data_IF_554060974019
#
_entry.id   IF_554060974019
#
_cell.length_a   1.000
_cell.length_b   1.000
_cell.length_c   1.000
_cell.angle_alpha   90.00
_cell.angle_beta   90.00
_cell.angle_gamma   90.00
#
_symmetry.space_group_name_H-M   'P 1'
#
loop_
_entity.id
_entity.type
_entity.pdbx_description
1 polymer ?
#
# COMPACT_ATOMS: atom_id res chain seq x y z
N UNK A 1 20.87 0.48 52.50
CA UNK A 1 20.86 -0.31 51.20
C UNK A 1 20.01 1.15 50.01
N UNK A 2 20.76 1.37 49.03
CA UNK A 2 20.90 2.30 47.94
C UNK A 2 18.74 2.22 47.74
N UNK A 3 18.14 2.93 47.36
CA UNK A 3 17.13 3.19 47.20
C UNK A 3 16.88 2.92 45.67
N UNK A 4 15.79 2.44 45.10
CA UNK A 4 15.96 2.56 43.55
C UNK A 4 15.50 3.75 42.87
N UNK A 5 14.69 4.60 43.99
CA UNK A 5 14.75 5.87 43.68
C UNK A 5 15.61 6.75 43.22
N UNK A 6 17.24 6.17 44.09
CA UNK A 6 18.20 6.69 43.42
C UNK A 6 19.03 6.78 42.37
N UNK A 7 18.41 6.07 41.61
CA UNK A 7 18.70 5.18 39.93
C UNK A 7 18.94 6.72 39.59
N UNK A 8 19.74 7.09 38.14
CA UNK A 8 18.88 7.99 37.01
C UNK A 8 17.95 7.24 36.63
N UNK A 9 17.21 8.24 35.72
CA UNK A 9 16.07 7.70 34.97
C UNK A 9 15.85 7.37 33.64
N UNK A 10 17.67 7.04 32.93
CA UNK A 10 18.23 6.34 31.63
C UNK A 10 18.52 5.13 32.08
N UNK A 11 19.14 4.76 33.97
CA UNK A 11 19.36 3.54 34.28
C UNK A 11 18.08 2.59 34.71
N UNK A 12 16.64 3.39 34.83
CA UNK A 12 15.76 2.79 35.27
C UNK A 12 14.95 2.42 33.76
N UNK A 13 15.12 3.79 32.80
CA UNK A 13 14.86 3.43 31.14
C UNK A 13 15.44 1.83 30.74
N UNK A 14 16.58 1.76 31.25
CA UNK A 14 17.56 0.58 30.41
C UNK A 14 16.76 -1.07 31.14
N UNK A 15 16.76 -0.91 32.40
CA UNK A 15 15.77 -1.84 33.33
C UNK A 15 14.66 -1.84 32.92
N UNK A 16 13.76 -1.06 32.76
CA UNK A 16 12.64 -1.49 31.90
C UNK A 16 12.62 -1.63 30.14
N UNK A 17 13.59 -1.55 29.73
CA UNK A 17 14.42 -2.38 28.59
C UNK A 17 14.23 -3.42 28.58
N UNK A 18 15.10 -3.99 29.58
CA UNK A 18 15.90 -5.50 29.60
C UNK A 18 14.48 -6.21 30.70
N UNK A 19 13.46 -5.89 31.50
CA UNK A 19 12.35 -5.99 31.58
C UNK A 19 11.23 -6.51 30.45
N UNK A 20 11.50 -5.45 29.41
CA UNK A 20 10.54 -5.99 28.10
C UNK A 20 11.10 -6.83 27.18
N UNK A 21 12.83 -7.15 27.16
CA UNK A 21 13.18 -8.33 26.80
C UNK A 21 12.83 -9.56 27.69
N UNK A 22 13.03 -9.92 28.59
CA UNK A 22 12.95 -10.82 29.33
C UNK A 22 11.22 -11.43 29.17
N UNK A 23 10.04 -10.38 29.31
CA UNK A 23 8.55 -10.54 29.16
C UNK A 23 8.27 -10.83 27.95
N UNK A 24 9.00 -10.76 27.03
CA UNK A 24 8.71 -10.96 25.23
C UNK A 24 9.54 -11.38 24.59
N UNK A 25 10.35 -12.37 25.13
CA UNK A 25 11.43 -13.08 24.50
C UNK A 25 10.83 -14.25 23.47
N UNK A 26 10.04 -14.88 23.49
CA UNK A 26 9.47 -15.22 22.63
C UNK A 26 8.30 -14.83 21.47
N UNK A 27 8.39 -13.20 21.72
CA UNK A 27 7.51 -12.78 20.27
C UNK A 27 8.55 -12.65 18.81
N UNK A 28 8.44 -13.28 17.88
CA UNK A 28 9.00 -13.32 16.91
C UNK A 28 9.53 -11.76 16.33
N UNK A 29 8.64 -10.87 16.24
CA UNK A 29 9.24 -9.58 15.96
C UNK A 29 9.53 -9.04 17.01
N UNK A 30 9.78 -9.37 17.69
CA UNK A 30 10.22 -8.13 19.31
C UNK A 30 9.18 -6.89 19.81
N UNK A 31 8.04 -7.06 18.82
CA UNK A 31 7.21 -5.72 18.97
C UNK A 31 5.89 -6.21 19.99
N UNK A 32 6.00 -5.94 21.31
CA UNK A 32 4.88 -6.46 22.37
C UNK A 32 3.60 -6.51 21.60
N UNK A 33 2.94 -7.62 21.29
CA UNK A 33 1.31 -7.61 21.20
C UNK A 33 0.38 -6.49 22.02
N UNK A 34 -0.18 -5.80 21.50
CA UNK A 34 -0.83 -4.93 22.50
C UNK A 34 -1.51 -5.87 23.72
N UNK A 35 -2.09 -6.13 23.76
CA UNK A 35 -2.21 -7.63 24.64
C UNK A 35 -1.54 -7.85 25.74
N UNK A 36 0.28 -7.69 25.95
CA UNK A 36 0.88 -8.11 26.55
C UNK A 36 1.61 -6.36 27.49
N UNK A 37 0.91 -5.51 27.01
CA UNK A 37 0.73 -4.36 27.53
C UNK A 37 0.46 -4.24 29.52
N UNK A 38 -0.69 -5.14 29.65
CA UNK A 38 -0.91 -5.59 30.96
C UNK A 38 0.05 -5.88 31.91
N UNK A 39 1.31 -6.54 31.62
CA UNK A 39 2.23 -7.54 31.98
C UNK A 39 3.37 -6.22 32.38
N UNK A 40 3.80 -5.74 31.96
CA UNK A 40 4.32 -4.26 31.86
C UNK A 40 3.82 -3.24 32.94
N UNK A 41 3.04 -2.58 32.82
CA UNK A 41 1.73 -2.05 33.81
C UNK A 41 2.04 -1.84 35.19
N UNK A 42 1.89 -3.19 35.81
CA UNK A 42 2.57 -3.17 37.52
C UNK A 42 3.79 -2.74 37.94
N UNK A 43 4.70 -2.60 37.26
CA UNK A 43 6.18 -1.92 37.49
C UNK A 43 5.97 -0.37 37.29
N UNK A 44 4.73 -0.04 36.61
CA UNK A 44 4.91 1.72 36.81
C UNK A 44 4.27 2.17 38.04
N UNK A 45 4.38 1.37 38.96
CA UNK A 45 3.66 1.09 40.61
C UNK A 45 4.51 1.44 41.34
N UNK A 46 5.80 0.86 40.98
CA UNK A 46 7.44 0.90 41.55
C UNK A 46 7.72 2.50 42.47
N UNK A 47 7.63 3.31 41.21
CA UNK A 47 7.86 4.72 41.71
C UNK A 47 7.86 5.63 40.93
N UNK A 48 7.72 6.96 41.10
CA UNK A 48 7.51 7.84 40.30
C UNK A 48 8.10 7.77 38.46
N UNK A 49 9.59 7.53 39.13
CA UNK A 49 10.75 7.13 37.60
C UNK A 49 10.49 5.72 36.92
N UNK A 50 9.84 5.15 37.90
CA UNK A 50 9.61 4.06 36.76
C UNK A 50 8.26 3.95 36.48
N UNK A 51 7.37 4.50 36.35
CA UNK A 51 5.95 5.45 35.91
C UNK A 51 6.25 6.17 34.76
N UNK A 52 7.54 6.89 34.40
CA UNK A 52 7.56 7.76 33.43
C UNK A 52 8.33 6.92 32.44
N UNK A 53 9.26 5.91 32.77
CA UNK A 53 9.59 5.15 31.80
C UNK A 53 8.65 3.84 31.37
N UNK A 54 8.09 3.34 32.01
CA UNK A 54 7.09 1.93 31.94
C UNK A 54 6.23 2.96 30.65
N UNK A 55 5.68 4.24 31.08
CA UNK A 55 4.88 5.33 30.34
C UNK A 55 5.48 5.63 28.77
N UNK A 56 6.41 5.81 28.76
CA UNK A 56 7.25 6.10 27.78
C UNK A 56 7.25 5.06 26.73
N UNK A 57 7.57 3.38 27.18
CA UNK A 57 7.75 3.09 26.13
C UNK A 57 6.04 2.22 26.02
N UNK A 58 5.23 2.26 26.63
CA UNK A 58 3.51 1.89 26.57
C UNK A 58 2.90 2.66 25.82
N UNK A 59 3.42 3.89 25.47
CA UNK A 59 3.02 4.96 24.57
C UNK A 59 3.44 5.02 23.53
N UNK A 60 4.55 4.11 23.46
CA UNK A 60 5.32 4.39 22.03
C UNK A 60 4.95 4.20 20.64
N UNK A 61 4.01 3.14 20.98
CA UNK A 61 3.40 2.26 20.14
C UNK A 61 1.29 2.67 20.68
N UNK A 62 0.73 3.03 20.04
CA UNK A 62 -1.09 3.38 20.07
C UNK A 62 -1.58 2.39 19.42
N UNK A 63 -2.88 1.82 19.32
CA UNK A 63 -3.46 0.92 18.26
C UNK A 63 -4.39 1.46 18.97
N UNK A 64 -5.83 2.13 18.48
CA UNK A 64 -6.46 2.14 18.27
C UNK A 64 -7.89 2.69 17.21
N UNK A 65 -8.88 2.73 17.59
CA UNK A 65 -9.88 2.97 16.27
C UNK A 65 -10.71 4.45 16.76
N UNK A 66 -11.42 4.36 15.68
CA UNK A 66 -12.70 5.46 16.14
C UNK A 66 -13.90 5.28 16.79
N UNK A 67 -14.16 4.29 17.51
CA UNK A 67 -15.21 3.90 18.37
C UNK A 67 -14.12 3.51 19.65
N UNK A 68 -13.15 3.66 20.19
CA UNK A 68 -12.12 3.50 21.13
C UNK A 68 -10.93 4.53 21.17
N UNK A 69 -11.70 5.66 21.91
CA UNK A 69 -11.19 6.84 21.65
C UNK A 69 -10.49 7.31 22.97
N UNK A 70 -11.01 6.37 23.89
CA UNK A 70 -10.15 6.82 24.86
C UNK A 70 -8.64 6.82 25.16
N UNK A 71 -8.27 5.98 24.37
CA UNK A 71 -6.27 6.06 24.13
C UNK A 71 -5.96 7.47 23.99
N UNK A 72 -6.38 8.08 22.80
CA UNK A 72 -6.05 9.22 22.44
C UNK A 72 -6.35 10.53 23.36
N UNK A 73 -8.08 10.28 24.33
CA UNK A 73 -7.65 11.07 25.75
C UNK A 73 -6.82 11.37 26.47
N UNK A 74 -6.37 9.83 26.82
CA UNK A 74 -5.14 9.95 27.35
C UNK A 74 -3.96 10.24 26.94
N UNK A 75 -3.40 10.26 25.71
CA UNK A 75 -2.67 11.13 25.46
C UNK A 75 -2.82 12.49 25.27
N UNK A 76 -4.04 13.33 25.12
CA UNK A 76 -4.35 14.23 24.78
C UNK A 76 -4.14 14.98 26.71
N UNK A 77 -4.50 14.29 27.73
CA UNK A 77 -4.22 14.24 29.12
C UNK A 77 -3.08 14.78 29.96
N UNK A 78 -2.01 14.33 29.37
CA UNK A 78 -0.52 13.82 29.26
C UNK A 78 0.62 14.23 28.48
N UNK A 79 1.20 15.69 28.04
CA UNK A 79 1.86 15.67 26.92
C UNK A 79 3.55 14.70 26.96
N UNK A 80 3.63 14.56 28.32
CA UNK A 80 4.39 13.75 28.52
C UNK A 80 4.51 12.44 27.55
N UNK A 81 3.06 11.58 27.65
CA UNK A 81 2.57 10.63 27.20
C UNK A 81 2.44 11.01 25.33
N UNK A 82 2.52 11.82 24.75
CA UNK A 82 2.35 12.37 23.80
C UNK A 82 4.08 12.44 23.25
N UNK A 83 4.45 12.90 23.67
CA UNK A 83 6.04 12.82 23.87
C UNK A 83 6.74 11.95 23.16
N UNK A 84 6.16 10.41 23.73
CA UNK A 84 6.84 9.35 24.04
C UNK A 84 6.32 8.66 22.94
N UNK A 85 5.06 8.87 22.39
CA UNK A 85 4.10 8.30 21.00
C UNK A 85 5.43 8.38 19.72
N UNK A 86 5.47 7.78 19.03
CA UNK A 86 5.72 7.28 17.69
C UNK A 86 5.14 6.79 16.99
N UNK A 87 4.90 5.48 16.89
CA UNK A 87 3.39 4.60 16.13
C UNK A 87 1.86 5.24 16.36
N UNK A 88 1.69 5.39 15.65
CA UNK A 88 0.22 5.94 16.02
C UNK A 88 -0.88 4.89 14.76
N UNK A 89 -1.17 3.65 15.29
CA UNK A 89 -2.42 2.65 14.54
C UNK A 89 -3.82 2.94 14.57
N UNK A 90 -4.28 3.74 13.55
CA UNK A 90 -5.84 4.08 14.22
C UNK A 90 -6.53 3.68 12.63
N UNK A 91 -7.81 2.64 13.34
CA UNK A 91 -8.44 1.92 12.44
C UNK A 91 -9.65 3.21 12.37
N UNK A 92 -10.32 2.67 11.31
CA UNK A 92 -11.71 4.24 11.05
C UNK A 92 -12.46 2.63 11.27
N UNK A 93 -13.36 2.55 11.88
CA UNK A 93 -14.09 0.96 12.27
C UNK A 93 -15.26 1.91 11.78
N UNK A 94 -16.28 0.80 10.53
CA UNK A 94 -16.83 1.01 9.59
C UNK A 94 -18.14 0.39 10.68
N UNK A 95 -19.54 0.71 10.03
CA UNK A 95 -20.66 0.05 10.98
C UNK A 95 -20.46 -1.65 10.44
N UNK A 96 -20.70 -2.49 11.56
CA UNK A 96 -20.72 -3.90 11.47
C UNK A 96 -21.77 -4.14 10.65
N UNK A 97 -21.93 -5.67 10.13
CA UNK A 97 -22.73 -5.89 9.54
C UNK A 97 -23.05 -7.58 9.78
N UNK A 98 -24.47 -8.26 9.45
CA UNK A 98 -24.68 -9.43 9.55
C UNK A 98 -23.84 -10.15 8.94
N UNK A 99 -23.26 -11.74 9.39
CA UNK A 99 -22.86 -12.30 8.87
C UNK A 99 -22.75 -12.99 7.91
N UNK A 100 -23.93 -13.20 7.97
CA UNK A 100 -24.28 -14.09 6.47
C UNK A 100 -24.19 -12.86 5.01
N UNK A 101 -23.97 -12.10 5.31
CA UNK A 101 -23.63 -11.02 4.23
C UNK A 101 -21.92 -10.76 3.93
N UNK A 102 -21.39 -12.09 4.98
CA UNK A 102 -19.58 -12.09 4.45
C UNK A 102 -19.32 -11.74 2.93
N UNK A 103 -20.03 -13.35 2.18
CA UNK A 103 -19.68 -13.57 0.75
C UNK A 103 -20.57 -12.33 -0.41
N UNK A 104 -21.60 -11.45 0.82
CA UNK A 104 -23.06 -11.14 -0.28
C UNK A 104 -22.31 -9.58 -1.02
N UNK A 105 -22.36 -9.02 -2.26
CA UNK A 105 -21.84 -7.95 -2.46
C UNK A 105 -22.38 -6.55 -1.46
N UNK A 106 -21.72 -5.72 -0.94
CA UNK A 106 -21.97 -4.61 -0.37
C UNK A 106 -23.07 -3.56 -1.02
N UNK A 107 -23.85 -3.48 -0.56
CA UNK A 107 -25.27 -2.29 -0.79
C UNK A 107 -24.96 -1.08 -0.71
N UNK A 108 -25.63 -0.68 -1.54
CA UNK A 108 -25.46 1.32 -1.84
C UNK A 108 -25.73 1.99 -0.26
N UNK A 109 -26.87 1.28 0.54
CA UNK A 109 -27.02 2.20 1.94
C UNK A 109 -25.92 1.46 2.79
N UNK A 110 -25.06 0.38 2.79
CA UNK A 110 -24.26 -0.21 3.67
C UNK A 110 -23.31 1.04 3.18
N UNK A 111 -22.61 1.20 1.73
CA UNK A 111 -21.66 2.16 1.64
C UNK A 111 -21.88 3.35 1.68
N UNK A 112 -22.94 3.70 1.44
CA UNK A 112 -23.35 5.26 2.20
C UNK A 112 -23.07 5.26 3.53
N UNK A 113 -23.19 4.28 4.33
CA UNK A 113 -23.23 4.34 5.65
C UNK A 113 -21.30 4.22 6.32
N UNK A 114 -21.04 3.13 5.75
CA UNK A 114 -19.39 2.64 5.66
C UNK A 114 -18.36 4.83 5.14
N UNK A 115 -18.90 5.21 3.73
CA UNK A 115 -18.84 6.44 3.36
C UNK A 115 -18.48 7.63 4.87
N UNK A 116 -20.00 8.07 5.46
CA UNK A 116 -20.28 9.02 6.49
C UNK A 116 -19.08 8.57 7.43
N UNK A 117 -19.34 7.29 8.16
CA UNK A 117 -18.48 7.00 9.23
C UNK A 117 -17.20 6.68 9.01
N UNK A 118 -16.57 6.77 7.73
CA UNK A 118 -14.79 6.64 7.45
C UNK A 118 -14.88 8.41 7.60
N UNK A 119 -15.46 9.35 6.67
CA UNK A 119 -15.65 10.44 6.91
C UNK A 119 -15.55 10.87 8.31
N UNK A 120 -16.27 10.88 9.07
CA UNK A 120 -16.27 11.21 10.38
C UNK A 120 -15.27 10.40 11.01
N UNK A 121 -14.44 9.35 10.99
CA UNK A 121 -13.39 8.97 11.73
C UNK A 121 -12.07 10.25 11.11
N UNK A 122 -12.00 9.75 9.83
CA UNK A 122 -11.12 10.84 9.24
C UNK A 122 -10.76 12.20 9.88
N UNK A 123 -11.64 13.41 9.68
CA UNK A 123 -12.26 14.25 10.20
C UNK A 123 -11.83 14.60 12.04
N UNK A 124 -12.41 13.20 12.74
CA UNK A 124 -11.62 12.90 14.20
C UNK A 124 -10.60 12.80 14.18
N UNK A 125 -9.74 12.26 14.08
CA UNK A 125 -8.71 11.95 13.91
C UNK A 125 -7.75 13.17 13.58
N UNK A 126 -8.16 13.95 12.55
CA UNK A 126 -7.46 15.14 11.86
C UNK A 126 -7.42 16.68 12.95
N UNK A 127 -8.83 16.49 13.47
CA UNK A 127 -8.75 17.56 14.05
C UNK A 127 -8.04 17.35 15.37
N UNK A 128 -8.06 15.99 16.37
CA UNK A 128 -6.94 15.82 16.89
C UNK A 128 -5.78 15.91 16.41
N UNK A 129 -5.12 15.71 15.85
CA UNK A 129 -3.77 15.24 15.94
C UNK A 129 -3.24 16.85 15.33
N UNK A 130 -4.15 17.72 15.01
CA UNK A 130 -3.73 19.32 14.11
C UNK A 130 -4.16 20.22 15.57
N UNK A 131 -4.20 19.42 17.03
CA UNK A 131 -3.98 20.32 18.26
C UNK A 131 -3.02 19.57 18.64
N UNK A 132 -1.87 18.70 18.29
CA UNK A 132 -0.66 18.37 18.61
C UNK A 132 0.49 19.37 18.48
N UNK A 133 1.22 20.11 19.91
CA UNK A 133 2.40 20.47 19.92
C UNK A 133 3.79 19.34 19.57
N UNK A 134 4.33 20.24 18.13
CA UNK A 134 5.34 19.16 17.28
C UNK A 134 5.67 18.08 18.54
N UNK A 135 4.94 16.66 18.42
CA UNK A 135 5.90 15.70 19.03
C UNK A 135 7.24 15.39 17.91
N UNK A 136 7.92 14.80 18.27
CA UNK A 136 9.05 13.94 17.47
C UNK A 136 8.33 13.24 16.58
N UNK A 137 8.87 13.03 15.25
CA UNK A 137 8.44 12.34 14.07
C UNK A 137 6.97 11.21 14.46
N UNK A 138 5.91 11.48 14.19
CA UNK A 138 5.05 10.44 14.30
C UNK A 138 4.75 9.83 13.08
N UNK A 139 4.84 8.38 12.99
CA UNK A 139 4.28 7.65 11.56
C UNK A 139 2.75 7.35 12.03
N UNK A 140 1.74 7.38 11.51
CA UNK A 140 0.53 7.61 11.23
C UNK A 140 0.14 6.30 10.09
N UNK A 141 0.01 4.92 10.79
CA UNK A 141 -0.87 4.30 10.10
C UNK A 141 -2.53 4.22 9.97
N UNK A 142 -2.66 4.22 8.73
CA UNK A 142 -4.25 4.66 8.54
C UNK A 142 -5.17 3.35 8.11
N UNK A 143 -6.30 2.66 8.55
CA UNK A 143 -7.14 1.68 7.85
C UNK A 143 -8.55 2.06 7.86
N UNK A 144 -9.40 1.07 7.56
CA UNK A 144 -10.97 1.15 7.57
C UNK A 144 -11.22 0.11 7.55
N UNK A 145 -12.18 -0.71 8.67
CA UNK A 145 -12.47 -1.86 8.66
C UNK A 145 -13.64 -1.73 9.34
N UNK A 146 -14.87 -3.04 9.02
CA UNK A 146 -15.41 -3.31 9.31
C UNK A 146 -15.39 -4.29 10.81
N UNK A 147 -16.02 -4.30 12.07
CA UNK A 147 -15.47 -5.45 13.12
C UNK A 147 -16.39 -6.90 12.23
N UNK A 148 -16.80 -7.17 11.68
CA UNK A 148 -17.69 -7.90 10.59
C UNK A 148 -16.73 -8.44 9.66
N UNK A 149 -15.47 -7.55 9.59
CA UNK A 149 -14.26 -8.39 8.35
C UNK A 149 -13.83 -9.54 8.93
N UNK A 150 -13.81 -10.29 8.21
CA UNK A 150 -12.67 -11.16 9.10
C UNK A 150 -11.07 -10.88 8.41
N UNK A 151 -10.47 -10.43 9.30
CA UNK A 151 -9.02 -10.11 9.45
C UNK A 151 -8.14 -11.20 8.78
N UNK A 152 -8.72 -12.98 9.19
CA UNK A 152 -8.29 -13.90 8.59
C UNK A 152 -7.96 -14.28 7.61
N UNK A 153 -8.81 -13.98 6.48
CA UNK A 153 -9.33 -14.39 5.29
C UNK A 153 -8.22 -13.11 4.18
N UNK A 154 -7.34 -12.62 4.96
CA UNK A 154 -6.51 -11.64 3.56
C UNK A 154 -6.53 -12.01 2.41
N UNK A 155 -6.79 -13.00 1.80
CA UNK A 155 -6.19 -13.17 0.53
C UNK A 155 -6.92 -13.13 -0.34
N UNK A 156 -8.14 -13.87 -0.01
CA UNK A 156 -9.02 -14.00 -1.22
C UNK A 156 -10.84 -13.54 -0.90
N UNK A 157 -11.26 -13.65 0.51
CA UNK A 157 -13.21 -14.09 0.69
C UNK A 157 -13.55 -12.81 1.64
N UNK A 158 -12.85 -10.57 1.53
CA UNK A 158 -13.41 -10.19 2.13
C UNK A 158 -14.89 -10.04 1.24
N UNK A 159 -15.48 -9.48 2.16
CA UNK A 159 -17.02 -9.03 1.20
C UNK A 159 -17.00 -8.65 -0.19
N UNK A 160 -17.80 -8.74 -1.04
CA UNK A 160 -17.39 -8.28 -2.54
C UNK A 160 -17.67 -6.43 -2.67
N UNK A 161 -16.46 -6.14 -2.92
CA UNK A 161 -17.03 -4.70 -2.88
C UNK A 161 -17.07 -4.07 -4.64
N UNK A 162 -17.77 -3.29 -4.60
CA UNK A 162 -17.86 -2.90 -6.19
C UNK A 162 -17.00 -1.93 -6.39
N UNK A 163 -16.39 -1.98 -7.93
CA UNK A 163 -14.85 -1.05 -7.73
C UNK A 163 -14.89 0.26 -6.99
N UNK A 164 -16.08 1.36 -7.28
CA UNK A 164 -16.76 2.28 -7.25
C UNK A 164 -16.97 2.66 -5.98
N UNK A 165 -16.69 1.54 -4.83
CA UNK A 165 -17.44 1.29 -3.13
C UNK A 165 -16.13 1.91 -2.95
N UNK A 166 -14.95 2.76 -3.44
CA UNK A 166 -13.93 3.18 -2.12
C UNK A 166 -14.34 4.21 -1.26
N UNK A 167 -13.58 4.30 -0.44
CA UNK A 167 -13.78 4.87 0.71
C UNK A 167 -13.13 6.13 0.31
N UNK A 168 -13.96 7.29 0.30
CA UNK A 168 -13.21 8.85 -0.04
C UNK A 168 -13.97 9.79 0.50
N UNK A 169 -13.67 11.00 1.06
CA UNK A 169 -13.80 12.30 1.58
C UNK A 169 -13.98 13.47 0.05
N UNK A 170 -15.46 14.06 0.04
CA UNK A 170 -15.83 14.91 -0.26
C UNK A 170 -15.16 16.24 0.39
N UNK A 171 -13.87 16.56 -0.59
CA UNK A 171 -13.41 17.81 -0.05
C UNK A 171 -14.16 19.02 -0.08
N UNK A 172 -15.27 19.42 -0.83
CA UNK A 172 -15.78 20.14 -1.14
C UNK A 172 -16.64 20.74 0.26
N UNK A 173 -16.99 19.10 0.71
CA UNK A 173 -17.88 19.55 2.02
C UNK A 173 -17.23 19.42 3.19
N UNK A 174 -15.44 18.92 3.33
CA UNK A 174 -14.93 18.63 4.64
C UNK A 174 -13.34 19.16 4.74
N UNK A 175 -12.99 20.36 4.92
CA UNK A 175 -11.62 20.43 5.09
C UNK A 175 -11.20 19.63 5.78
N UNK A 176 -9.79 19.30 5.81
CA UNK A 176 -8.84 18.38 6.53
C UNK A 176 -7.93 19.76 7.45
N UNK A 177 -7.44 19.38 8.26
CA UNK A 177 -7.22 20.95 8.92
C UNK A 177 -5.30 20.33 9.33
N UNK A 178 -4.25 21.21 9.09
CA UNK A 178 -3.34 21.07 8.68
C UNK A 178 -2.81 19.89 9.96
N UNK A 179 -2.11 18.76 9.83
CA UNK A 179 -1.41 18.07 10.84
C UNK A 179 0.43 18.67 10.80
N UNK A 180 1.04 18.84 11.21
CA UNK A 180 2.48 19.48 11.77
C UNK A 180 3.52 18.06 12.12
N UNK A 181 2.75 17.19 13.02
CA UNK A 181 3.20 15.65 13.90
C UNK A 181 3.18 14.90 13.25
N UNK A 182 3.07 14.52 11.71
CA UNK A 182 3.08 13.54 10.99
C UNK A 182 4.11 13.64 9.91
N UNK A 183 4.83 12.83 10.12
CA UNK A 183 6.54 13.02 9.37
C UNK A 183 6.00 11.59 8.30
N UNK A 184 5.92 10.76 8.59
CA UNK A 184 4.99 8.94 8.51
C UNK A 184 4.29 8.83 8.06
N UNK A 185 3.47 8.36 6.89
CA UNK A 185 1.99 8.24 6.79
C UNK A 185 2.11 6.19 6.14
N UNK A 186 1.19 5.49 6.54
CA UNK A 186 0.77 4.53 5.99
C UNK A 186 -0.56 4.21 5.49
N UNK A 187 -0.77 4.05 4.65
CA UNK A 187 -2.73 4.17 4.51
C UNK A 187 -2.87 3.04 3.33
N UNK A 188 -3.96 2.49 3.79
CA UNK A 188 -4.24 1.14 2.96
C UNK A 188 -3.62 -0.51 3.00
N UNK A 189 -3.01 -0.49 4.02
CA UNK A 189 -2.42 -1.68 4.30
C UNK A 189 -3.39 -2.84 5.00
N UNK A 190 -4.08 -2.79 5.11
CA UNK A 190 -5.35 -3.49 5.77
C UNK A 190 -6.63 -2.91 5.52
N UNK A 191 -7.74 -3.62 5.38
CA UNK A 191 -9.41 -3.55 5.18
C UNK A 191 -9.55 -2.80 4.09
N UNK A 192 -10.43 -1.71 4.21
CA UNK A 192 -11.50 -1.33 2.68
C UNK A 192 -10.12 -0.59 2.09
N UNK A 193 -10.87 0.02 0.62
CA UNK A 193 -10.20 0.66 -0.34
C UNK A 193 -10.62 2.07 0.01
N UNK A 194 -9.25 2.82 0.12
CA UNK A 194 -9.76 4.32 0.35
C UNK A 194 -8.92 4.92 -1.07
N UNK A 195 -10.14 5.94 -1.62
CA UNK A 195 -10.11 6.54 -2.82
C UNK A 195 -8.56 7.33 -3.11
N UNK A 196 -7.78 7.32 -4.10
CA UNK A 196 -6.59 7.87 -4.05
C UNK A 196 -6.66 9.61 -4.18
N UNK A 197 -7.56 10.27 -4.34
CA UNK A 197 -7.75 11.52 -4.35
C UNK A 197 -8.17 11.80 -2.68
N UNK A 198 -8.42 11.03 -2.17
CA UNK A 198 -8.70 11.25 -0.64
C UNK A 198 -7.21 11.10 -0.13
N UNK A 199 -6.35 10.20 -0.26
CA UNK A 199 -5.03 10.32 -0.20
C UNK A 199 -3.96 11.34 0.07
N UNK A 200 -4.75 11.89 -1.54
CA UNK A 200 -4.36 13.53 -2.02
C UNK A 200 -4.46 14.48 -0.90
N UNK A 201 -6.09 14.31 -0.48
CA UNK A 201 -5.93 15.77 0.18
C UNK A 201 -5.16 15.21 1.59
N UNK A 202 -5.51 14.05 1.98
CA UNK A 202 -4.92 13.89 3.30
C UNK A 202 -3.10 14.30 2.97
N UNK A 203 -2.64 13.95 2.36
CA UNK A 203 -1.20 14.21 1.95
C UNK A 203 -1.03 16.30 2.07
N UNK A 204 -1.85 17.09 0.77
CA UNK A 204 -1.89 17.97 1.28
C UNK A 204 -1.66 18.88 2.99
N UNK A 205 -2.47 18.00 3.91
CA UNK A 205 -2.56 18.55 5.04
C UNK A 205 -1.17 18.54 5.75
N UNK A 206 -0.44 17.28 4.94
CA UNK A 206 0.72 17.10 5.82
C UNK A 206 2.75 17.78 5.95
N UNK A 207 2.96 18.92 5.47
CA UNK A 207 4.04 19.54 5.49
C UNK A 207 5.30 19.09 5.80
N UNK A 208 5.16 18.05 6.90
CA UNK A 208 6.59 17.22 7.23
C UNK A 208 6.73 16.03 6.66
N UNK A 209 5.53 15.73 5.97
CA UNK A 209 6.05 14.29 5.47
C UNK A 209 7.32 13.63 4.79
N UNK A 210 7.91 12.66 5.35
CA UNK A 210 9.28 12.43 4.63
C UNK A 210 9.03 10.67 4.43
N UNK A 211 8.01 10.24 4.76
CA UNK A 211 7.42 8.77 4.00
C UNK A 211 6.42 8.30 4.09
N UNK A 212 5.92 7.63 2.93
CA UNK A 212 4.80 7.62 2.33
C UNK A 212 4.91 5.98 2.12
N UNK A 213 4.33 5.43 2.65
CA UNK A 213 4.04 3.41 2.39
C UNK A 213 2.26 3.50 2.47
N UNK A 214 1.82 2.99 0.70
CA UNK A 214 0.39 3.26 0.11
C UNK A 214 0.12 1.98 -0.55
N UNK A 215 -0.31 0.87 0.42
CA UNK A 215 -1.06 -0.04 -0.35
C UNK A 215 -2.45 0.51 -0.87
N UNK A 216 -2.72 -0.32 -2.18
CA UNK A 216 -3.84 -0.25 -2.93
C UNK A 216 -4.34 -1.16 -3.10
N UNK A 217 -5.61 -1.77 -3.21
CA UNK A 217 -6.16 -3.04 -3.60
C UNK A 217 -7.07 -2.41 -4.87
N UNK A 218 -6.17 -3.94 -5.88
CA UNK A 218 -6.59 -3.44 -7.62
C UNK A 218 -7.80 -2.77 -7.71
N UNK A 219 -7.71 -2.04 -8.59
CA UNK A 219 -9.12 -1.96 -9.66
C UNK A 219 -9.12 -3.28 -10.58
N UNK A 220 -10.64 -3.95 -10.52
CA UNK A 220 -10.41 -5.41 -11.40
C UNK A 220 -10.00 -4.86 -12.98
N UNK A 221 -9.48 -5.88 -13.42
CA UNK A 221 -9.21 -5.11 -15.17
C UNK A 221 -10.22 -4.86 -15.96
N UNK A 222 -11.77 -5.57 -15.70
CA UNK A 222 -13.05 -5.28 -16.30
C UNK A 222 -13.43 -3.74 -16.42
N UNK A 223 -12.85 -2.70 -15.22
CA UNK A 223 -13.14 -1.64 -14.57
C UNK A 223 -12.44 -0.91 -15.40
N UNK A 224 -11.45 -0.90 -16.78
CA UNK A 224 -10.61 -0.10 -17.97
C UNK A 224 -10.85 1.52 -17.07
N UNK A 225 -12.04 2.29 -17.17
CA UNK A 225 -12.13 3.52 -16.98
C UNK A 225 -11.60 4.01 -15.44
N UNK A 226 -12.41 3.49 -14.90
CA UNK A 226 -11.84 3.58 -13.05
C UNK A 226 -10.27 3.59 -12.61
N UNK A 227 -10.14 1.85 -13.04
CA UNK A 227 -8.41 1.92 -13.26
C UNK A 227 -7.59 3.54 -13.99
N UNK A 228 -8.02 3.55 -15.16
CA UNK A 228 -7.05 5.01 -15.26
C UNK A 228 -7.38 5.78 -14.48
N UNK A 229 -9.22 6.29 -13.87
CA UNK A 229 -9.26 7.79 -12.83
C UNK A 229 -8.47 7.37 -11.66
N UNK A 230 -7.56 6.07 -11.09
CA UNK A 230 -6.72 5.81 -9.74
C UNK A 230 -5.61 5.83 -10.27
N UNK A 231 -5.12 5.37 -11.60
CA UNK A 231 -3.87 5.79 -12.19
C UNK A 231 -3.47 7.67 -12.13
N UNK A 232 -4.78 8.08 -12.66
CA UNK A 232 -4.73 9.82 -12.80
C UNK A 232 -4.26 10.50 -11.38
N UNK A 233 -5.33 9.99 -10.65
CA UNK A 233 -5.50 10.65 -8.93
C UNK A 233 -4.44 9.86 -8.27
N UNK A 234 -3.93 8.84 -8.40
CA UNK A 234 -2.31 8.68 -7.94
C UNK A 234 -1.26 9.43 -8.35
N UNK A 235 -1.24 9.54 -9.56
CA UNK A 235 -0.14 10.55 -10.22
C UNK A 235 -0.33 11.94 -9.43
N UNK A 236 -1.79 12.25 -9.28
CA UNK A 236 -1.81 13.69 -9.09
C UNK A 236 -1.53 14.02 -7.51
N UNK A 237 -1.05 12.88 -6.71
CA UNK A 237 -0.76 12.97 -5.33
C UNK A 237 0.29 12.84 -4.74
N UNK A 238 1.22 12.20 -5.97
CA UNK A 238 2.35 12.15 -5.86
C UNK A 238 3.38 13.54 -6.64
N UNK A 239 2.17 14.23 -6.93
CA UNK A 239 2.99 15.58 -7.34
C UNK A 239 2.04 16.30 -6.30
N UNK A 240 2.28 16.16 -5.41
CA UNK A 240 1.81 17.10 -4.63
C UNK A 240 2.81 18.15 -3.83
N UNK A 241 2.84 19.22 -3.56
CA UNK A 241 4.14 20.12 -3.23
C UNK A 241 4.75 20.28 -1.81
N UNK A 242 3.47 19.46 -1.47
CA UNK A 242 3.71 18.90 0.65
C UNK A 242 4.76 17.89 0.34
N UNK A 243 4.90 16.97 -0.63
CA UNK A 243 6.10 15.70 -0.81
C UNK A 243 7.74 16.35 -1.40
N UNK A 244 7.70 17.81 -1.49
CA UNK A 244 9.04 17.80 -1.94
C UNK A 244 10.29 17.90 -0.57
N UNK A 245 9.80 17.39 0.53
CA UNK A 245 11.13 16.54 1.39
C UNK A 245 10.30 15.23 1.47
N UNK A 246 9.97 14.50 0.76
CA UNK A 246 9.81 12.57 1.07
C UNK A 246 10.79 12.41 0.68
N UNK A 247 11.34 11.36 1.83
CA UNK A 247 12.53 10.32 1.54
C UNK A 247 12.40 9.20 0.79
N UNK A 248 11.17 8.65 1.27
CA UNK A 248 10.86 7.17 1.08
C UNK A 248 9.66 7.09 0.71
N UNK A 249 9.61 6.55 -0.50
CA UNK A 249 8.07 6.44 -1.34
C UNK A 249 8.12 4.85 -1.52
N UNK A 250 7.49 3.99 -0.43
CA UNK A 250 6.48 2.57 -0.89
C UNK A 250 5.20 2.43 -1.42
N UNK A 251 5.15 1.95 -2.62
CA UNK A 251 3.57 2.12 -2.94
C UNK A 251 3.72 0.46 -3.63
N UNK A 252 1.82 -0.12 -3.07
CA UNK A 252 2.23 -1.46 -3.60
C UNK A 252 0.72 -1.28 -3.87
N UNK A 253 0.87 -2.26 -5.27
CA UNK A 253 -0.24 -1.99 -6.33
C UNK A 253 -0.64 -3.38 -6.14
N UNK A 254 -2.02 -4.66 -5.12
CA UNK A 254 -1.85 -5.64 -5.32
C UNK A 254 -2.97 -6.48 -6.37
N UNK A 255 -2.22 -6.58 -7.56
CA UNK A 255 -2.56 -6.49 -8.80
C UNK A 255 -2.19 -7.57 -9.24
N UNK A 256 -2.51 -8.91 -9.28
CA UNK A 256 -2.48 -10.03 -10.13
C UNK A 256 -2.86 -10.11 -11.86
N UNK A 257 -1.68 -9.88 -12.39
CA UNK A 257 -1.76 -10.75 -13.64
C UNK A 257 -2.50 -11.51 -14.05
N UNK A 258 -3.62 -10.87 -15.44
CA UNK A 258 -4.48 -12.18 -15.83
C UNK A 258 -3.77 -12.98 -16.22
N UNK A 259 -4.52 -14.71 -15.67
CA UNK A 259 -3.85 -15.94 -16.20
C UNK A 259 -4.32 -16.13 -17.72
N UNK A 260 -5.02 -15.80 -18.15
CA UNK A 260 -4.96 -15.39 -19.55
C UNK A 260 -4.50 -14.92 -20.56
N UNK A 261 -3.28 -15.01 -21.03
CA UNK A 261 -1.93 -14.52 -21.99
C UNK A 261 -2.75 -13.72 -22.82
N UNK A 262 -4.26 -14.32 -23.66
CA UNK A 262 -5.23 -13.81 -24.40
C UNK A 262 -5.90 -12.14 -24.24
N UNK A 263 -5.77 -12.25 -23.06
CA UNK A 263 -7.34 -11.17 -22.62
C UNK A 263 -6.21 -9.66 -23.00
N UNK A 264 -7.30 -9.56 -23.22
CA UNK A 264 -7.01 -8.04 -24.00
C UNK A 264 -6.98 -6.72 -22.34
N UNK A 265 -5.84 -6.82 -22.06
CA UNK A 265 -5.28 -5.22 -20.67
C UNK A 265 -5.22 -4.40 -21.51
N UNK A 266 -5.70 -3.98 -22.54
CA UNK A 266 -5.79 -2.75 -23.33
C UNK A 266 -6.75 -1.68 -22.48
N UNK A 267 -5.65 -1.21 -21.99
CA UNK A 267 -6.37 0.49 -21.46
C UNK A 267 -6.74 1.48 -22.89
N UNK A 268 -8.07 1.63 -22.62
CA UNK A 268 -8.62 2.69 -23.42
C UNK A 268 -7.84 3.70 -23.32
N UNK A 269 -6.92 4.22 -24.10
CA UNK A 269 -5.49 5.46 -24.31
C UNK A 269 -6.57 6.35 -24.09
N UNK A 270 -6.26 7.34 -22.84
CA UNK A 270 -6.89 8.46 -22.56
C UNK A 270 -6.20 9.52 -23.45
N UNK A 271 -6.82 9.88 -24.70
CA UNK A 271 -6.00 10.48 -25.61
C UNK A 271 -5.81 11.97 -25.30
N UNK A 272 -5.97 12.16 -23.78
CA UNK A 272 -5.40 13.18 -23.66
C UNK A 272 -3.85 13.27 -23.13
N UNK A 273 -3.29 11.98 -22.35
CA UNK A 273 -1.96 11.61 -22.70
C UNK A 273 -1.11 10.74 -23.55
N UNK A 274 -1.53 11.47 -24.68
CA UNK A 274 -0.71 10.34 -26.04
C UNK A 274 0.73 9.64 -25.90
N UNK A 275 1.49 10.05 -24.87
CA UNK A 275 2.82 10.17 -24.71
C UNK A 275 3.06 9.88 -23.29
N UNK A 276 2.31 9.39 -22.18
CA UNK A 276 3.07 8.87 -20.73
C UNK A 276 2.28 8.25 -19.95
N UNK A 277 3.09 7.71 -19.52
CA UNK A 277 2.73 6.63 -18.16
C UNK A 277 3.10 7.90 -16.95
N UNK A 278 1.98 8.74 -16.62
CA UNK A 278 1.79 9.48 -15.78
C UNK A 278 2.24 9.44 -14.58
N UNK A 279 1.90 8.39 -13.89
CA UNK A 279 2.65 7.71 -12.68
C UNK A 279 3.97 7.14 -12.81
N UNK A 280 4.67 6.65 -13.74
CA UNK A 280 6.26 6.80 -13.77
C UNK A 280 6.82 7.90 -13.91
N UNK A 281 6.10 9.17 -14.59
CA UNK A 281 6.63 10.29 -14.60
C UNK A 281 6.14 11.42 -13.45
N UNK A 282 5.23 10.89 -12.35
CA UNK A 282 4.90 11.70 -11.33
C UNK A 282 6.01 11.08 -10.04
N UNK A 283 6.52 9.50 -10.20
CA UNK A 283 7.38 9.36 -9.24
C UNK A 283 9.12 9.62 -9.80
N UNK A 284 9.19 9.75 -11.25
CA UNK A 284 10.87 10.39 -11.39
C UNK A 284 10.55 11.63 -11.05
N UNK A 285 9.60 12.69 -10.86
CA UNK A 285 9.83 13.78 -10.55
C UNK A 285 10.45 13.53 -9.05
N UNK A 286 9.64 13.15 -8.14
CA UNK A 286 10.18 12.72 -6.72
C UNK A 286 11.83 12.40 -6.52
N UNK A 287 12.01 11.17 -7.39
CA UNK A 287 12.75 10.46 -7.22
C UNK A 287 14.03 11.29 -7.51
N UNK A 288 14.14 12.62 -8.57
CA UNK A 288 15.08 13.57 -8.92
C UNK A 288 14.78 14.36 -7.83
N UNK A 289 14.09 15.01 -7.29
CA UNK A 289 14.13 16.04 -5.79
C UNK A 289 14.67 15.30 -4.78
N UNK A 290 14.05 14.50 -3.91
CA UNK A 290 14.42 14.05 -2.24
C UNK A 290 14.68 12.53 -1.84
N UNK A 291 14.10 11.36 -3.09
CA UNK A 291 13.70 10.54 -2.40
C UNK A 291 15.26 10.01 -2.44
N UNK A 292 15.31 9.07 -1.37
CA UNK A 292 16.49 8.11 -0.91
C UNK A 292 16.19 6.78 -1.41
N UNK A 293 14.54 6.29 -0.72
CA UNK A 293 14.22 4.71 -0.91
C UNK A 293 13.24 4.86 -2.14
N UNK A 294 13.16 4.07 -2.65
CA UNK A 294 12.01 3.77 -3.94
C UNK A 294 11.56 2.50 -3.74
N UNK A 295 10.08 1.74 -3.36
CA UNK A 295 9.54 0.72 -3.38
C UNK A 295 8.71 0.94 -4.37
N UNK A 296 8.39 -0.17 -5.02
CA UNK A 296 7.19 -0.28 -6.11
C UNK A 296 6.86 -1.98 -6.17
N UNK A 297 5.86 -2.21 -5.54
CA UNK A 297 4.92 -3.49 -5.73
C UNK A 297 4.32 -3.60 -6.32
N UNK A 298 4.20 -4.45 -7.48
CA UNK A 298 3.61 -4.45 -8.77
C UNK A 298 2.86 -3.34 -9.56
N UNK A 299 3.61 -2.29 -9.59
CA UNK A 299 3.19 -0.99 -9.76
C UNK A 299 3.25 -0.94 -11.68
N UNK A 300 2.61 -1.05 -12.51
CA UNK A 300 3.19 -0.99 -13.94
C UNK A 300 4.16 0.15 -14.12
N UNK A 301 5.36 -0.40 -14.31
CA UNK A 301 6.45 1.01 -14.32
C UNK A 301 6.51 0.79 -16.25
N UNK A 302 7.28 2.16 -17.03
CA UNK A 302 7.67 2.71 -18.16
C UNK A 302 8.84 2.87 -18.00
N UNK A 303 9.64 2.58 -18.96
CA UNK A 303 11.22 3.63 -19.33
C UNK A 303 10.67 4.71 -18.89
N UNK A 304 10.12 5.47 -19.09
CA UNK A 304 9.36 7.14 -18.68
C UNK A 304 10.15 7.53 -17.31
N UNK A 305 9.98 6.22 -16.31
CA UNK A 305 10.59 6.73 -15.26
C UNK A 305 11.37 6.66 -14.71
N UNK A 306 12.86 6.31 -15.56
CA UNK A 306 13.89 6.08 -15.98
C UNK A 306 14.73 7.43 -17.08
N UNK A 307 13.88 7.96 -18.24
CA UNK A 307 14.23 8.18 -18.81
C UNK A 307 14.27 10.03 -18.80
N UNK A 308 15.63 10.39 -19.38
CA UNK A 308 15.01 11.64 -19.17
C UNK A 308 13.94 12.90 -19.96
N UNK A 309 13.37 13.82 -19.66
CA UNK A 309 12.73 14.36 -20.37
C UNK A 309 12.14 15.31 -21.43
N UNK A 310 13.73 15.34 -21.50
CA UNK A 310 14.29 16.11 -23.04
C UNK A 310 15.71 15.98 -22.85
N UNK A 311 16.48 16.39 -23.65
CA UNK A 311 18.15 16.15 -24.09
C UNK A 311 18.89 17.31 -23.25
N UNK A 312 17.73 17.49 -22.27
CA UNK A 312 18.72 17.99 -20.80
C UNK A 312 19.39 17.13 -20.19
N UNK A 313 20.71 17.11 -20.77
CA UNK A 313 21.91 16.33 -20.50
C UNK A 313 22.23 15.96 -19.08
N UNK A 314 21.21 16.65 -17.34
CA UNK A 314 21.52 16.69 -16.21
C UNK A 314 20.52 16.03 -15.37
N UNK A 315 19.34 15.22 -15.97
CA UNK A 315 18.49 14.55 -15.00
C UNK A 315 18.84 13.85 -14.47
N UNK A 316 19.30 13.71 -13.23
CA UNK A 316 19.67 13.11 -12.25
C UNK A 316 19.11 12.55 -10.85
N UNK A 317 19.61 11.59 -10.69
CA UNK A 317 18.86 11.20 -8.98
C UNK A 317 19.71 10.97 -7.92
N UNK A 318 19.62 12.40 -7.37
CA UNK A 318 21.16 12.89 -6.43
C UNK A 318 21.20 12.08 -5.38
N UNK A 319 19.90 11.81 -4.56
CA UNK A 319 19.40 10.81 -3.39
C UNK A 319 19.22 9.48 -3.80
N UNK A 320 19.07 8.99 -4.10
CA UNK A 320 18.18 7.46 -4.05
C UNK A 320 19.46 6.71 -4.32
N UNK A 321 19.04 6.11 -2.80
CA UNK A 321 20.55 5.20 -2.12
C UNK A 321 19.70 3.26 -2.14
N UNK A 322 18.50 3.13 -2.51
CA UNK A 322 18.01 1.87 -2.71
C UNK A 322 16.55 2.05 -3.59
N UNK A 323 16.56 1.17 -4.59
CA UNK A 323 15.61 1.20 -5.81
C UNK A 323 14.96 -0.39 -5.21
N UNK A 324 13.88 -0.50 -5.05
CA UNK A 324 13.09 -1.99 -5.54
C UNK A 324 11.74 -1.76 -6.18
N UNK A 325 11.90 -2.63 -7.12
CA UNK A 325 10.80 -2.58 -8.03
C UNK A 325 10.38 -3.84 -8.45
N UNK A 326 9.02 -4.40 -7.97
CA UNK A 326 8.44 -5.28 -8.72
C UNK A 326 7.54 -5.06 -9.57
N UNK A 327 7.24 -5.30 -10.71
CA UNK A 327 6.69 -5.02 -12.03
C UNK A 327 5.89 -6.06 -12.17
N UNK A 328 4.49 -5.87 -12.56
CA UNK A 328 3.78 -6.99 -13.59
C UNK A 328 4.20 -7.16 -14.61
N UNK A 329 3.71 -8.61 -15.69
CA UNK A 329 4.56 -8.90 -16.69
C UNK A 329 3.37 -8.29 -17.48
N UNK A 330 2.48 -7.11 -17.31
CA UNK A 330 1.87 -5.85 -17.97
C UNK A 330 2.08 -4.56 -17.90
N UNK A 331 2.15 -3.89 -19.02
CA UNK A 331 2.43 -2.11 -19.13
C UNK A 331 1.73 -1.62 -18.47
N UNK A 332 1.72 -0.32 -17.98
CA UNK A 332 0.67 0.44 -18.37
C UNK A 332 -0.63 0.71 -19.07
N UNK A 333 0.13 0.61 -20.29
CA UNK A 333 -0.93 0.73 -21.11
C UNK A 333 -1.51 -0.36 -21.97
N UNK A 334 -1.39 -1.49 -21.06
CA UNK A 334 -2.21 -2.89 -21.67
C UNK A 334 -1.16 -3.87 -22.13
N UNK A 335 -0.03 -3.69 -22.46
CA UNK A 335 0.87 -4.22 -23.68
C UNK A 335 1.63 -5.15 -22.66
N UNK A 336 2.41 -6.28 -23.10
CA UNK A 336 2.62 -7.41 -22.40
C UNK A 336 4.60 -7.08 -22.41
N UNK A 337 5.60 -7.07 -21.56
CA UNK A 337 6.68 -7.26 -21.02
C UNK A 337 7.31 -8.44 -21.33
N UNK A 338 6.39 -10.00 -21.69
CA UNK A 338 6.56 -11.29 -22.47
C UNK A 338 5.86 -11.65 -23.45
N UNK A 339 6.68 -12.59 -24.13
CA UNK A 339 6.13 -13.06 -25.05
C UNK A 339 6.82 -14.46 -25.20
N UNK A 340 5.67 -15.41 -26.45
CA UNK A 340 6.14 -16.79 -25.84
C UNK A 340 5.27 -17.13 -27.60
N UNK A 341 5.59 -18.94 -27.15
CA UNK A 341 5.08 -19.21 -28.49
C UNK A 341 3.34 -19.99 -27.90
N UNK A 342 2.28 -19.08 -28.45
CA UNK A 342 1.16 -19.44 -28.37
C UNK A 342 0.58 -20.90 -28.54
N UNK A 343 1.39 -21.41 -29.56
CA UNK A 343 0.57 -23.02 -30.15
C UNK A 343 1.55 -23.86 -29.16
N UNK A 344 2.26 -23.72 -28.25
CA UNK A 344 3.10 -24.62 -27.35
C UNK A 344 2.53 -24.95 -25.77
N UNK A 345 1.10 -24.63 -25.80
CA UNK A 345 0.63 -24.38 -24.83
C UNK A 345 -1.21 -24.71 -25.02
N UNK A 346 -2.11 -25.26 -24.51
CA UNK A 346 -3.32 -25.47 -24.65
C UNK A 346 -4.07 -24.69 -23.87
N UNK A 347 -4.91 -24.10 -23.68
CA UNK A 347 -5.74 -23.37 -23.08
C UNK A 347 -6.40 -24.19 -22.02
N UNK A 348 -6.66 -23.87 -20.76
CA UNK A 348 -7.52 -25.02 -20.06
C UNK A 348 -9.27 -24.58 -20.39
N UNK A 349 -9.88 -26.00 -20.65
CA UNK A 349 -11.04 -26.27 -21.10
C UNK A 349 -11.62 -26.25 -19.99
N UNK A 350 -12.60 -25.06 -19.94
CA UNK A 350 -13.75 -24.83 -19.09
C UNK A 350 -14.83 -25.79 -19.18
N UNK A 351 -15.44 -25.84 -17.81
CA UNK A 351 -16.15 -27.13 -18.22
C UNK A 351 -17.71 -27.04 -18.24
N UNK A 352 -18.29 -27.69 -18.80
CA UNK A 352 -20.15 -26.67 -19.70
C UNK A 352 -20.63 -26.26 -18.54
N UNK A 353 -20.57 -26.46 -17.11
CA UNK A 353 -21.17 -26.01 -16.11
C UNK A 353 -20.64 -24.41 -15.75
N UNK A 354 -19.33 -23.82 -15.99
CA UNK A 354 -18.80 -22.94 -15.96
C UNK A 354 -18.63 -21.92 -16.59
N UNK A 355 -18.53 -22.75 -17.90
CA UNK A 355 -19.12 -21.72 -19.19
C UNK A 355 -20.46 -21.44 -19.60
N UNK A 356 -21.50 -21.87 -19.21
CA UNK A 356 -23.07 -21.60 -18.54
C UNK A 356 -23.24 -20.60 -17.86
N UNK A 357 -22.45 -20.62 -16.70
CA UNK A 357 -22.63 -19.48 -15.78
C UNK A 357 -21.54 -18.13 -15.89
N UNK A 358 -21.20 -18.53 -17.26
CA UNK A 358 -19.91 -16.89 -17.74
C UNK A 358 -21.23 -16.56 -18.75
N UNK A 359 -21.87 -17.38 -19.32
CA UNK A 359 -22.09 -16.77 -20.88
C UNK A 359 -24.23 -16.14 -20.17
N UNK A 360 -24.61 -17.13 -18.99
CA UNK A 360 -26.03 -16.22 -18.40
C UNK A 360 -25.94 -16.18 -16.93
N UNK A 361 -24.75 -15.84 -16.27
CA UNK A 361 -24.94 -15.15 -15.23
C UNK A 361 -25.45 -13.47 -15.13
N UNK A 362 -25.68 -13.11 -13.97
CA UNK A 362 -26.33 -12.17 -13.81
C UNK A 362 -25.50 -11.05 -14.54
N UNK A 363 -25.93 -9.97 -14.86
CA UNK A 363 -24.89 -8.52 -14.94
C UNK A 363 -23.93 -8.54 -13.52
N UNK A 364 -22.72 -8.51 -13.60
CA UNK A 364 -22.01 -7.78 -12.79
C UNK A 364 -22.18 -6.35 -12.05
N UNK A 365 -22.54 -5.73 -13.12
CA UNK A 365 -22.75 -4.00 -13.31
C UNK A 365 -24.14 -3.58 -12.52
N UNK A 366 -25.08 -4.15 -12.35
CA UNK A 366 -26.20 -4.13 -11.84
C UNK A 366 -26.59 -4.27 -10.39
N UNK A 367 -25.82 -3.56 -9.69
CA UNK A 367 -26.47 -3.74 -8.25
C UNK A 367 -27.51 -2.58 -8.19
N UNK A 368 -28.69 -2.63 -8.70
CA UNK A 368 -29.86 -1.92 -8.82
C UNK A 368 -31.00 -2.52 -7.87
N UNK A 369 -30.35 -3.41 -7.03
CA UNK A 369 -32.14 -3.37 -6.12
C UNK A 369 -31.10 -3.36 -4.00
N UNK A 370 -31.89 -2.71 -3.69
CA UNK A 370 -32.23 -2.23 -2.27
C UNK A 370 -33.08 -3.55 -2.06
N UNK A 371 -33.74 -4.37 -3.18
CA UNK A 371 -34.40 -6.00 -3.02
C UNK A 371 -33.23 -6.70 -2.54
N UNK A 372 -33.50 -7.95 -1.11
CA UNK A 372 -33.36 -8.47 -0.69
C UNK A 372 -32.31 -10.38 -1.91
N UNK A 373 -32.09 -9.63 -2.98
CA UNK A 373 -32.00 -10.72 -3.67
C UNK A 373 -30.05 -11.24 -3.58
N UNK A 374 -30.07 -12.31 -2.96
CA UNK A 374 -29.29 -13.07 -2.94
C UNK A 374 -28.96 -12.96 -3.93
N UNK A 375 -27.74 -12.75 -4.83
CA UNK A 375 -26.58 -12.18 -5.55
C UNK A 375 -25.85 -13.05 -5.24
N UNK A 376 -25.77 -14.67 -5.49
CA UNK A 376 -25.01 -15.23 -5.37
C UNK A 376 -24.00 -14.80 -6.43
N UNK A 377 -22.76 -14.21 -6.56
CA UNK A 377 -21.72 -13.86 -7.16
C UNK A 377 -21.34 -14.99 -7.86
N UNK A 378 -21.31 -14.78 -9.67
CA UNK A 378 -21.27 -15.73 -10.33
C UNK A 378 -19.57 -15.43 -10.47
N UNK A 379 -18.76 -15.79 -9.51
CA UNK A 379 -17.02 -15.92 -9.22
C UNK A 379 -16.42 -16.25 -10.26
N UNK A 380 -16.90 -17.03 -11.64
CA UNK A 380 -16.47 -17.68 -12.86
C UNK A 380 -16.31 -16.44 -13.72
N UNK A 381 -18.00 -16.07 -13.79
CA UNK A 381 -18.01 -14.95 -14.71
C UNK A 381 -17.48 -13.59 -14.61
N UNK A 382 -16.60 -13.56 -13.16
CA UNK A 382 -16.29 -12.11 -12.56
C UNK A 382 -14.50 -12.47 -12.82
N UNK A 383 -14.21 -13.55 -13.29
CA UNK A 383 -12.79 -13.83 -13.47
C UNK A 383 -12.27 -14.09 -14.74
N UNK A 384 -13.53 -14.82 -15.10
CA UNK A 384 -13.61 -14.55 -16.91
C UNK A 384 -13.25 -12.85 -17.22
N UNK A 385 -14.56 -12.31 -16.71
CA UNK A 385 -14.32 -11.02 -17.07
C UNK A 385 -13.27 -10.11 -17.26
N UNK A 386 -12.23 -10.44 -15.71
CA UNK A 386 -10.70 -10.25 -15.74
C UNK A 386 -9.99 -11.08 -16.32
N UNK A 387 -9.88 -12.13 -17.25
CA UNK A 387 -8.89 -12.84 -17.35
C UNK A 387 -7.96 -14.14 -16.54
N UNK A 388 -9.04 -14.16 -15.86
CA UNK A 388 -8.10 -14.92 -14.49
C UNK A 388 -8.51 -16.28 -15.39
N UNK A 389 -9.60 -16.57 -16.14
CA UNK A 389 -10.01 -17.67 -16.43
C UNK A 389 -10.39 -17.57 -18.15
N UNK A 390 -10.34 -18.80 -19.03
CA UNK A 390 -9.78 -19.74 -18.76
C UNK A 390 -8.14 -19.79 -18.60
N UNK A 391 -7.13 -20.21 -17.96
CA UNK A 391 -6.16 -20.41 -17.49
C UNK A 391 -5.13 -20.54 -19.09
N UNK A 392 -4.25 -19.85 -19.36
CA UNK A 392 -4.21 -19.50 -20.39
C UNK A 392 -2.69 -18.62 -20.89
N UNK A 393 -1.47 -19.70 -20.27
CA UNK A 393 -0.01 -19.13 -19.74
C UNK A 393 1.28 -19.44 -20.68
N UNK A 394 1.11 -18.65 -22.05
CA UNK A 394 2.37 -19.01 -22.76
C UNK A 394 3.01 -18.02 -23.06
N UNK A 395 2.96 -16.13 -22.12
CA UNK A 395 3.98 -15.42 -22.14
C UNK A 395 5.37 -15.85 -21.21
N UNK A 396 6.49 -16.63 -21.47
CA UNK A 396 7.12 -17.14 -20.77
C UNK A 396 8.45 -16.69 -21.16
N UNK A 397 8.76 -15.67 -22.15
CA UNK A 397 9.88 -14.90 -22.51
C UNK A 397 10.02 -13.44 -22.41
N UNK A 398 10.81 -13.22 -21.75
CA UNK A 398 10.88 -11.19 -22.21
C UNK A 398 10.81 -11.15 -23.46
N UNK A 399 9.70 -9.62 -24.31
CA UNK A 399 10.10 -9.23 -25.45
C UNK A 399 10.98 -8.71 -25.65
N UNK A 400 11.61 -8.72 -26.76
CA UNK A 400 12.81 -8.28 -26.74
C UNK A 400 12.66 -6.49 -27.46
N UNK A 401 11.55 -5.88 -27.32
CA UNK A 401 11.47 -4.59 -27.67
C UNK A 401 11.29 -4.07 -26.19
N UNK A 402 10.14 -4.33 -25.56
CA UNK A 402 9.19 -3.93 -24.52
C UNK A 402 10.22 -4.04 -23.62
N UNK A 403 10.38 -5.14 -23.08
CA UNK A 403 11.61 -5.42 -21.88
C UNK A 403 12.88 -4.89 -21.94
N UNK A 404 13.29 -5.50 -23.16
CA UNK A 404 14.96 -4.73 -23.05
C UNK A 404 14.86 -2.91 -22.94
N UNK A 405 14.34 -2.74 -23.58
CA UNK A 405 13.83 -0.82 -23.69
C UNK A 405 13.76 -0.82 -22.18
N UNK A 406 12.83 -1.02 -21.53
CA UNK A 406 12.63 -0.85 -19.99
C UNK A 406 14.26 -1.00 -19.43
N UNK A 407 14.81 -2.12 -19.24
CA UNK A 407 16.30 -2.66 -18.85
C UNK A 407 17.47 -1.81 -19.33
N UNK A 408 17.18 -1.27 -20.61
CA UNK A 408 18.15 -0.09 -20.92
C UNK A 408 17.97 1.30 -20.60
N UNK A 409 16.89 1.64 -20.03
CA UNK A 409 16.27 2.62 -19.10
C UNK A 409 17.08 2.46 -18.42
N UNK A 410 16.95 1.60 -17.12
CA UNK A 410 17.07 1.39 -15.65
C UNK A 410 18.61 1.17 -16.18
N UNK A 411 19.64 0.83 -16.34
CA UNK A 411 21.06 0.92 -16.69
C UNK A 411 21.29 2.08 -16.67
N UNK A 412 20.88 2.95 -18.12
CA UNK A 412 21.27 4.11 -17.94
C UNK A 412 20.94 5.40 -17.09
N UNK A 413 19.72 4.98 -16.46
CA UNK A 413 19.12 5.73 -15.21
C UNK A 413 20.65 5.58 -13.74
N UNK A 414 21.52 4.03 -13.77
CA UNK A 414 22.31 3.88 -12.80
C UNK A 414 23.59 4.66 -12.62
N UNK A 415 24.09 5.34 -13.92
CA UNK A 415 24.87 6.78 -14.11
C UNK A 415 24.97 7.90 -13.95
N UNK A 416 23.47 7.93 -13.11
CA UNK A 416 23.26 9.29 -13.10
C UNK A 416 22.06 9.40 -11.28
N UNK A 417 22.76 7.96 -10.96
CA UNK A 417 22.43 8.13 -9.37
C UNK A 417 23.45 7.60 -8.20
N UNK A 418 24.46 8.67 -8.24
CA UNK A 418 25.73 8.35 -7.47
C UNK A 418 25.67 8.34 -6.02
N UNK A 419 24.70 8.16 -5.52
CA UNK A 419 24.61 7.30 -4.34
C UNK A 419 23.92 5.74 -4.52
N UNK A 420 23.65 5.08 -5.25
CA UNK A 420 23.07 4.19 -5.26
C UNK A 420 23.81 2.94 -4.69
N UNK A 421 23.06 2.71 -4.13
CA UNK A 421 23.66 1.27 -3.10
C UNK A 421 23.53 0.07 -3.44
N UNK A 422 22.35 -0.38 -3.73
CA UNK A 422 21.51 -1.58 -4.43
C UNK A 422 20.05 -0.92 -5.43
N UNK A 423 19.80 -1.61 -6.60
CA UNK A 423 18.71 -1.84 -7.17
C UNK A 423 18.67 -3.32 -7.49
N UNK A 424 17.60 -3.18 -7.46
CA UNK A 424 16.08 -4.47 -7.22
C UNK A 424 15.09 -4.52 -8.29
N UNK A 425 15.59 -5.18 -9.73
CA UNK A 425 14.06 -5.54 -10.06
C UNK A 425 13.59 -6.61 -10.29
N UNK A 426 12.39 -7.20 -10.09
CA UNK A 426 11.43 -8.57 -10.03
C UNK A 426 10.26 -8.61 -11.03
N UNK A 427 10.39 -9.57 -10.87
CA UNK A 427 9.09 -9.90 -11.36
C UNK A 427 8.34 -11.46 -11.77
N UNK A 428 7.16 -11.69 -11.27
CA UNK A 428 6.61 -13.17 -11.64
C UNK A 428 6.05 -13.33 -12.56
N UNK A 429 6.48 -14.84 -13.16
CA UNK A 429 5.68 -14.94 -14.26
C UNK A 429 5.32 -16.07 -13.81
N UNK A 430 4.00 -16.63 -13.83
CA UNK A 430 3.62 -17.88 -14.16
C UNK A 430 4.01 -18.81 -15.13
N UNK A 431 4.02 -19.86 -14.48
CA UNK A 431 4.33 -21.05 -15.69
C UNK A 431 3.55 -22.11 -15.77
N UNK A 432 3.22 -22.68 -16.48
CA UNK A 432 1.90 -23.93 -17.04
C UNK A 432 2.91 -24.93 -16.36
N UNK A 433 2.03 -24.94 -15.32
CA UNK A 433 2.43 -26.18 -14.31
C UNK A 433 0.97 -27.49 -14.61
N UNK A 434 1.38 -28.29 -15.60
CA UNK A 434 0.55 -29.66 -15.23
C UNK A 434 0.14 -30.18 -14.14
N UNK A 435 1.04 -29.96 -13.00
CA UNK A 435 0.73 -30.42 -11.55
C UNK A 435 0.11 -29.41 -10.78
N UNK A 436 -0.47 -29.70 -9.58
CA UNK A 436 -0.95 -29.04 -8.32
C UNK A 436 -0.80 -28.05 -7.61
N UNK A 437 0.94 -27.63 -7.80
CA UNK A 437 1.38 -26.74 -7.74
C UNK A 437 1.71 -25.67 -8.35
N UNK A 438 1.78 -24.40 -7.97
CA UNK A 438 1.81 -23.47 -8.59
C UNK A 438 3.44 -23.05 -8.82
N UNK A 439 4.28 -23.47 -9.85
CA UNK A 439 5.62 -22.94 -10.33
C UNK A 439 5.56 -21.50 -10.24
N UNK A 440 5.29 -20.42 -8.82
CA UNK A 440 5.82 -19.24 -9.64
C UNK A 440 6.96 -18.92 -9.99
N UNK A 441 7.92 -18.50 -11.01
CA UNK A 441 9.18 -18.38 -11.41
C UNK A 441 9.16 -16.94 -11.28
N UNK A 442 9.75 -17.09 -9.94
CA UNK A 442 10.52 -15.17 -9.55
C UNK A 442 11.61 -15.03 -10.92
N UNK A 443 11.69 -14.05 -11.23
CA UNK A 443 12.82 -13.55 -12.27
C UNK A 443 12.99 -12.42 -10.98
N UNK A 444 14.59 -12.59 -11.09
CA UNK A 444 15.61 -11.05 -10.38
C UNK A 444 16.59 -10.98 -10.96
N UNK A 445 16.43 -9.59 -11.31
CA UNK A 445 17.73 -9.10 -11.79
C UNK A 445 18.14 -7.95 -10.70
N UNK A 446 19.35 -8.06 -10.10
CA UNK A 446 20.12 -7.20 -9.23
C UNK A 446 20.94 -6.64 -9.82
N UNK A 447 20.95 -5.14 -9.54
CA UNK A 447 22.64 -4.34 -9.93
C UNK A 447 23.06 -4.18 -8.63
N UNK A 448 24.57 -4.36 -8.36
CA UNK A 448 25.01 -4.47 -7.18
C UNK A 448 26.25 -3.39 -7.35
N UNK A 449 25.92 -2.17 -6.67
CA UNK A 449 26.91 -1.07 -6.86
C UNK A 449 28.44 -1.04 -6.05
N UNK A 450 29.13 -1.67 -6.54
CA UNK A 450 30.37 -1.78 -5.23
C UNK A 450 30.76 -0.52 -4.41
N UNK A 451 30.95 -0.56 -3.44
CA UNK A 451 30.86 0.08 -2.28
C UNK A 451 32.33 1.18 -2.46
N UNK A 452 33.02 0.77 -3.39
CA UNK A 452 34.74 1.73 -3.63
C UNK A 452 34.50 1.85 -4.79
N UNK A 453 33.43 1.97 -5.90
CA UNK A 453 33.80 2.43 -7.09
C UNK A 453 33.32 3.95 -7.52
N UNK A 454 34.34 5.20 -6.61
CA UNK A 454 34.96 6.27 -7.43
C UNK A 454 35.42 6.09 -8.40
N UNK A 455 34.97 5.90 -9.55
CA UNK A 455 35.32 6.37 -11.11
C UNK A 455 35.97 5.07 -11.66
N UNK A 456 35.62 3.91 -12.33
CA UNK A 456 35.80 3.33 -13.30
C UNK A 456 35.33 1.76 -13.12
N UNK A 457 34.25 1.63 -14.30
CA UNK A 457 33.63 0.31 -14.54
C UNK A 457 32.79 -0.15 -14.10
N UNK A 458 31.45 -0.49 -14.66
CA UNK A 458 30.43 -1.26 -14.35
C UNK A 458 31.28 -2.45 -14.87
N UNK A 459 31.22 -4.03 -14.43
CA UNK A 459 30.91 -4.83 -14.84
C UNK A 459 29.40 -5.38 -14.42
N UNK A 460 28.85 -5.86 -15.89
CA UNK A 460 27.43 -6.03 -15.76
C UNK A 460 27.59 -7.86 -15.66
#
# INVERSE_FOLDING_TARGET
MASLDSLSLELIELIVLELVKLLFRDSADGIPEVETHHLLAPYARISRKFQVAVERYLYRVVRTSSSIFRHLDALKASPSRRAALRDLCYVIELPAYDSDLLYAMERRREHRANQASFRNGLVKIWNELSGWDKPPSLFLDLSASSPSDDISAFESENRWLLPEHSLSVDTDSVKLPKVECVNSLAVGKQGRRIHPATVYDMILTLPNLRVLDWTMAPVQLRHQALKAEYAAALAKALQAPTLAKLEVLSISLSECPPNNHDFDTGLERDPSYPDGDMLSLAVRELAQRSLRELNLDHVPVSPALFEPSAPVANASFPHLEHVRIKFPITTYDGRWYYTGNRDSVEPEELDPEEQMQIDNGPSLDEPDSDVESEVSLNMDRADFLNGKIPWYTWRTRPDSIMFNTLIRSVVAATLRMPKLKNLLLTTKVRGHSTCDYEEELERQWTIKVPEHVTTGGLQV
#
